data_IF_152185647429
#
_entry.id   IF_152185647429
#
_cell.length_a   1.000
_cell.length_b   1.000
_cell.length_c   1.000
_cell.angle_alpha   90.00
_cell.angle_beta   90.00
_cell.angle_gamma   90.00
#
_symmetry.space_group_name_H-M   'P 1'
#
loop_
_entity.id
_entity.type
_entity.pdbx_description
1 polymer ?
#
# COMPACT_ATOMS: atom_id res chain seq x y z
N UNK A 1 28.76 -44.83 74.46
CA UNK A 1 28.15 -44.53 76.08
C UNK A 1 27.63 -43.25 75.37
N UNK A 2 26.21 -43.38 75.75
CA UNK A 2 25.00 -42.14 75.27
C UNK A 2 24.65 -42.03 73.71
N UNK A 3 23.80 -42.91 73.68
CA UNK A 3 21.99 -42.43 73.69
C UNK A 3 21.71 -40.72 72.92
N UNK A 4 20.72 -40.99 72.41
CA UNK A 4 19.40 -41.90 71.36
C UNK A 4 19.03 -40.67 70.56
N UNK A 5 17.89 -41.34 69.50
CA UNK A 5 16.86 -40.55 68.99
C UNK A 5 16.82 -39.95 67.76
N UNK A 6 16.35 -40.71 66.94
CA UNK A 6 15.52 -40.17 65.14
C UNK A 6 14.17 -39.48 66.28
N UNK A 7 14.23 -38.07 65.53
CA UNK A 7 12.61 -37.73 65.28
C UNK A 7 12.45 -37.18 64.10
N UNK A 8 11.34 -36.95 63.42
CA UNK A 8 10.90 -36.86 62.18
C UNK A 8 10.84 -35.10 62.40
N UNK A 9 10.95 -34.63 61.68
CA UNK A 9 10.05 -33.30 61.26
C UNK A 9 10.16 -32.65 60.07
N UNK A 10 8.93 -32.96 59.15
CA UNK A 10 8.70 -31.96 58.03
C UNK A 10 8.26 -30.61 58.52
N UNK A 11 8.63 -29.62 57.84
CA UNK A 11 8.74 -28.25 57.57
C UNK A 11 8.63 -27.88 56.63
N UNK A 12 7.44 -27.57 55.73
CA UNK A 12 7.39 -26.63 53.94
C UNK A 12 7.99 -25.60 54.66
N UNK A 13 9.08 -25.07 53.62
CA UNK A 13 9.39 -23.75 53.46
C UNK A 13 8.78 -23.25 52.41
N UNK A 14 7.76 -22.18 52.19
CA UNK A 14 7.13 -21.67 51.27
C UNK A 14 7.53 -20.90 49.77
N UNK A 15 7.13 -21.31 48.84
CA UNK A 15 7.22 -20.61 47.49
C UNK A 15 7.14 -18.95 47.64
N UNK A 16 7.91 -18.28 47.74
CA UNK A 16 7.79 -17.32 47.50
C UNK A 16 7.33 -16.46 46.26
N UNK A 17 6.28 -16.36 46.17
CA UNK A 17 5.85 -16.00 45.02
C UNK A 17 5.79 -14.28 44.62
N UNK A 18 6.88 -13.89 43.86
CA UNK A 18 6.79 -12.50 43.85
C UNK A 18 5.71 -12.05 42.69
N UNK A 19 4.49 -11.70 43.10
CA UNK A 19 3.23 -11.69 42.35
C UNK A 19 3.59 -9.46 42.54
N UNK A 20 4.11 -9.29 41.31
CA UNK A 20 4.44 -7.74 40.66
C UNK A 20 3.37 -7.61 40.42
N UNK A 21 2.51 -6.85 40.95
CA UNK A 21 1.14 -6.40 40.12
C UNK A 21 1.81 -4.94 39.60
N UNK A 22 2.12 -4.53 38.36
CA UNK A 22 2.03 -3.77 37.33
C UNK A 22 1.33 -4.28 36.42
N UNK A 23 -0.30 -3.69 36.91
CA UNK A 23 -1.05 -3.50 36.40
C UNK A 23 -0.97 -2.31 35.54
N UNK A 24 -0.38 -1.90 34.89
CA UNK A 24 -0.50 -0.89 34.13
C UNK A 24 -0.55 -1.52 32.44
N UNK A 25 -1.27 -1.32 32.33
CA UNK A 25 -1.62 -1.20 30.61
C UNK A 25 -1.75 0.52 30.35
N UNK A 26 -0.18 0.35 29.81
CA UNK A 26 0.38 1.61 29.23
C UNK A 26 -0.73 2.00 27.95
N UNK A 27 -1.96 2.39 27.87
CA UNK A 27 -3.06 2.45 26.79
C UNK A 27 -1.79 3.51 26.59
N UNK A 28 -0.91 3.19 25.32
CA UNK A 28 -0.10 4.34 24.60
C UNK A 28 -1.25 5.32 23.84
N UNK A 29 -1.74 6.17 24.83
CA UNK A 29 -2.76 7.50 24.14
C UNK A 29 -1.92 7.50 22.42
N UNK A 30 -2.58 7.26 21.30
CA UNK A 30 -1.80 7.79 19.69
C UNK A 30 -2.25 8.75 19.92
N UNK A 31 -1.24 9.49 20.38
CA UNK A 31 -1.46 11.31 20.04
C UNK A 31 -2.12 11.22 18.41
N UNK A 32 -2.76 11.54 18.48
CA UNK A 32 -2.99 11.90 16.78
C UNK A 32 -2.43 13.47 16.43
N UNK A 33 -1.25 13.62 16.42
CA UNK A 33 -0.47 14.87 15.87
C UNK A 33 -0.45 15.44 14.48
N UNK A 34 -1.69 14.68 13.60
CA UNK A 34 -1.97 14.82 11.93
C UNK A 34 -3.14 16.27 12.38
N UNK A 35 -2.44 17.10 11.12
CA UNK A 35 -3.09 18.49 11.62
C UNK A 35 -3.91 18.56 10.18
N UNK A 36 -4.92 18.27 9.86
CA UNK A 36 -5.78 18.58 8.53
C UNK A 36 -5.69 20.42 8.50
N UNK A 37 -5.19 20.65 7.38
CA UNK A 37 -5.19 21.75 6.96
C UNK A 37 -4.47 22.03 5.47
N UNK A 38 -4.36 23.29 5.10
CA UNK A 38 -3.57 23.78 3.45
C UNK A 38 -2.19 23.56 4.01
N UNK A 39 -1.33 22.61 3.15
CA UNK A 39 -0.12 22.31 3.07
C UNK A 39 0.59 22.88 1.73
N UNK A 40 -0.06 22.47 0.57
CA UNK A 40 0.48 23.34 -0.51
C UNK A 40 0.60 24.92 -0.76
N UNK A 41 1.07 25.56 -1.55
CA UNK A 41 1.47 27.00 -1.83
C UNK A 41 -0.43 27.03 -3.07
N UNK A 42 -0.31 25.93 -3.89
CA UNK A 42 -1.42 25.70 -4.74
C UNK A 42 -2.37 25.69 -3.96
N UNK A 43 -3.80 26.59 -4.04
CA UNK A 43 -5.00 26.29 -3.67
C UNK A 43 -6.30 25.11 -3.81
N UNK A 44 -6.88 24.78 -3.11
CA UNK A 44 -7.98 23.81 -3.57
C UNK A 44 -8.91 24.63 -4.85
N UNK A 45 -9.14 23.85 -5.93
CA UNK A 45 -10.02 24.04 -6.66
C UNK A 45 -11.34 23.96 -7.12
N UNK A 46 -11.31 22.72 -5.95
CA UNK A 46 -12.96 21.66 -5.82
C UNK A 46 -14.09 22.92 -4.80
N UNK A 47 -14.84 22.66 -5.53
CA UNK A 47 -16.89 23.38 -5.37
C UNK A 47 -16.95 22.16 -4.67
N UNK A 48 -17.23 22.07 -3.15
CA UNK A 48 -18.21 21.27 -2.85
C UNK A 48 -19.84 21.60 -2.89
N UNK A 49 -20.79 20.84 -3.68
CA UNK A 49 -21.93 20.21 -3.27
C UNK A 49 -22.87 20.81 -2.26
N UNK A 50 -23.81 21.38 -2.04
CA UNK A 50 -24.86 21.54 -0.67
C UNK A 50 -24.35 20.27 0.05
N UNK A 51 -24.65 19.34 -0.75
CA UNK A 51 -24.85 18.01 0.23
C UNK A 51 -23.50 17.36 1.12
N UNK A 52 -22.54 17.99 0.60
CA UNK A 52 -21.06 17.73 0.94
C UNK A 52 -20.85 18.72 2.18
N UNK A 53 -21.14 19.85 2.62
CA UNK A 53 -21.35 20.45 3.22
C UNK A 53 -20.41 20.46 4.70
N UNK A 54 -20.24 19.38 5.16
CA UNK A 54 -19.55 19.22 6.26
C UNK A 54 -18.17 18.38 5.80
N UNK A 55 -18.13 18.41 4.50
CA UNK A 55 -16.55 17.89 4.16
C UNK A 55 -15.70 18.82 4.09
N UNK A 56 -14.40 18.59 4.20
CA UNK A 56 -13.32 19.70 3.99
C UNK A 56 -11.89 19.73 2.87
N UNK A 57 -11.86 19.95 2.04
CA UNK A 57 -10.41 19.67 1.42
C UNK A 57 -9.45 20.18 1.87
N UNK A 58 -8.78 19.68 1.33
CA UNK A 58 -7.28 20.64 1.79
C UNK A 58 -5.99 19.91 0.60
N UNK A 59 -5.36 20.44 -0.08
CA UNK A 59 -4.47 20.61 -1.28
C UNK A 59 -3.30 20.33 -0.24
N UNK A 60 -2.84 19.20 -0.21
CA UNK A 60 -1.58 18.53 0.63
C UNK A 60 -0.54 18.99 0.34
N UNK A 61 -0.18 18.12 -1.60
CA UNK A 61 0.77 19.54 -2.49
C UNK A 61 1.24 18.93 -3.61
N UNK A 62 1.25 20.10 -4.32
CA UNK A 62 1.26 20.12 -6.32
C UNK A 62 2.90 19.89 -6.50
N UNK A 63 2.92 19.81 -7.78
CA UNK A 63 4.26 20.57 -8.88
C UNK A 63 4.52 21.36 -8.01
N UNK A 64 3.98 22.45 -8.32
CA UNK A 64 4.83 23.90 -7.58
C UNK A 64 5.31 23.66 -6.24
N UNK A 65 5.14 23.09 -5.33
CA UNK A 65 5.72 22.78 -3.64
C UNK A 65 7.01 22.53 -3.97
N UNK A 66 7.89 22.95 -2.82
CA UNK A 66 9.18 22.54 -2.44
C UNK A 66 9.38 21.83 -1.55
N UNK A 67 10.11 20.65 -1.53
CA UNK A 67 10.36 20.19 0.16
C UNK A 67 11.29 20.75 0.59
N UNK A 68 11.09 20.90 2.30
CA UNK A 68 12.64 21.53 2.96
C UNK A 68 13.69 20.40 2.39
N UNK A 69 13.40 19.26 3.00
CA UNK A 69 14.31 18.38 3.05
C UNK A 69 14.81 18.30 1.72
N UNK A 70 14.40 18.18 0.50
CA UNK A 70 14.96 17.87 -0.91
C UNK A 70 14.06 19.15 -2.08
N UNK A 71 14.96 20.07 -1.83
CA UNK A 71 14.09 22.04 -2.60
C UNK A 71 14.58 21.30 -3.96
N UNK A 72 15.39 20.56 -4.54
CA UNK A 72 15.46 20.07 -5.82
C UNK A 72 14.30 19.03 -6.45
N UNK A 73 13.27 18.37 -5.68
CA UNK A 73 12.44 17.54 -6.20
C UNK A 73 11.18 18.15 -6.51
N UNK A 74 11.04 17.42 -7.20
CA UNK A 74 9.83 18.61 -8.39
C UNK A 74 8.74 16.86 -8.15
N UNK A 75 7.48 16.98 -8.28
CA UNK A 75 6.41 16.43 -8.20
C UNK A 75 5.82 15.64 -9.16
N UNK A 76 5.71 14.56 -9.83
CA UNK A 76 5.45 14.49 -11.25
C UNK A 76 4.09 14.98 -11.59
N UNK A 77 3.69 15.33 -13.29
CA UNK A 77 2.26 14.73 -13.57
C UNK A 77 1.42 13.91 -13.40
N UNK A 78 0.25 13.46 -13.80
CA UNK A 78 -1.08 12.93 -13.57
C UNK A 78 -0.47 12.14 -12.39
N UNK A 79 -0.97 12.74 -10.91
CA UNK A 79 -0.68 11.69 -9.71
C UNK A 79 -2.39 11.05 -10.07
N UNK A 80 -1.63 9.60 -9.87
CA UNK A 80 -2.30 8.36 -9.85
C UNK A 80 -2.24 7.26 -8.70
N UNK A 81 -2.05 5.78 -8.97
CA UNK A 81 -2.02 5.25 -7.68
C UNK A 81 -1.21 5.50 -6.69
N UNK A 82 -1.92 5.25 -5.19
CA UNK A 82 -1.17 5.70 -3.80
C UNK A 82 -1.54 5.22 -3.21
N UNK A 83 0.31 4.85 -2.16
CA UNK A 83 -0.08 3.99 -0.91
C UNK A 83 0.35 5.12 0.31
N UNK A 84 0.03 4.32 1.37
CA UNK A 84 0.71 5.22 2.52
C UNK A 84 0.89 4.52 3.47
N UNK A 85 1.75 4.62 4.43
CA UNK A 85 2.30 3.47 5.57
C UNK A 85 1.98 4.55 6.63
N UNK A 86 2.45 4.61 8.26
CA UNK A 86 2.39 4.78 8.89
C UNK A 86 4.01 4.19 9.74
N UNK A 87 4.88 4.65 10.26
CA UNK A 87 6.45 5.03 10.07
C UNK A 87 6.24 4.74 12.04
N UNK A 88 7.64 3.85 12.75
CA UNK A 88 7.52 3.92 14.16
C UNK A 88 7.86 5.04 15.13
N UNK A 89 8.17 5.66 13.84
CA UNK A 89 8.60 6.95 14.87
C UNK A 89 7.58 8.31 14.50
N UNK A 90 6.43 7.99 14.02
CA UNK A 90 5.41 8.74 13.71
C UNK A 90 5.42 9.59 12.27
N UNK A 91 6.39 9.64 11.73
CA UNK A 91 6.35 10.23 10.13
C UNK A 91 5.04 9.21 9.67
N UNK A 92 5.38 9.75 8.21
CA UNK A 92 4.42 8.51 7.40
C UNK A 92 5.22 8.64 6.05
N UNK A 93 5.02 7.74 4.82
CA UNK A 93 5.70 7.07 3.74
C UNK A 93 4.51 7.31 3.03
N UNK A 94 4.20 8.11 2.17
CA UNK A 94 3.69 7.78 0.71
C UNK A 94 3.98 7.43 -0.75
N UNK A 95 3.42 6.83 -1.11
CA UNK A 95 4.10 6.55 -2.81
C UNK A 95 2.57 7.27 -3.35
N UNK A 96 3.21 7.50 -4.71
CA UNK A 96 2.39 8.00 -5.31
C UNK A 96 2.59 8.01 -7.51
N UNK A 97 2.42 7.29 -8.00
CA UNK A 97 2.74 7.19 -9.64
C UNK A 97 2.27 8.42 -10.09
N UNK A 98 3.52 8.56 -10.87
CA UNK A 98 3.23 9.79 -11.53
C UNK A 98 3.33 9.10 -12.92
N UNK A 99 2.08 9.17 -13.39
CA UNK A 99 2.30 8.69 -14.56
C UNK A 99 2.62 9.06 -16.01
N UNK A 100 2.40 10.29 -16.29
CA UNK A 100 3.15 10.76 -17.53
C UNK A 100 4.64 11.53 -17.27
N UNK A 101 5.00 10.89 -16.24
CA UNK A 101 6.73 10.86 -15.73
C UNK A 101 7.49 9.27 -16.02
N UNK A 102 6.29 8.39 -15.95
CA UNK A 102 7.09 6.70 -16.07
C UNK A 102 7.73 6.33 -14.27
N UNK A 103 6.90 6.81 -13.81
CA UNK A 103 7.80 6.86 -12.78
C UNK A 103 6.75 6.71 -10.96
N UNK A 104 7.73 6.22 -10.15
CA UNK A 104 6.67 6.25 -8.53
C UNK A 104 7.66 6.83 -7.95
N UNK A 105 7.21 7.72 -7.18
CA UNK A 105 7.67 8.76 -6.19
C UNK A 105 7.57 8.61 -4.85
N UNK A 106 8.27 8.86 -3.62
CA UNK A 106 8.38 8.79 -2.43
C UNK A 106 7.94 9.54 -1.37
N UNK A 107 7.23 10.52 -0.91
CA UNK A 107 6.70 11.58 -0.41
C UNK A 107 6.64 11.31 1.21
N UNK A 108 7.68 11.92 2.17
CA UNK A 108 8.03 11.87 3.52
C UNK A 108 7.20 12.94 3.69
N UNK A 109 6.08 12.68 4.94
CA UNK A 109 5.67 13.71 6.04
C UNK A 109 5.49 13.55 6.89
N UNK A 110 5.63 14.52 7.79
CA UNK A 110 6.10 14.66 8.97
C UNK A 110 4.88 13.93 9.92
N UNK A 111 5.43 14.06 11.53
CA UNK A 111 4.29 13.41 12.56
C UNK A 111 2.62 14.35 12.21
N UNK A 112 3.20 15.79 11.70
CA UNK A 112 2.12 16.94 11.51
C UNK A 112 1.05 16.52 10.38
N UNK A 113 1.47 15.66 9.10
CA UNK A 113 1.19 15.11 7.86
C UNK A 113 1.38 16.15 7.18
N UNK A 114 2.55 16.89 7.27
CA UNK A 114 3.18 17.73 6.70
C UNK A 114 4.49 17.08 5.39
N UNK A 115 3.81 17.29 3.90
CA UNK A 115 5.52 16.57 3.05
C UNK A 115 6.58 17.61 3.35
N UNK A 116 7.66 16.56 3.66
CA UNK A 116 8.92 16.76 4.35
C UNK A 116 10.14 17.07 3.29
N UNK A 117 10.05 15.69 2.44
CA UNK A 117 10.65 15.58 1.38
C UNK A 117 10.41 14.74 0.01
N UNK A 118 10.92 14.35 -0.96
CA UNK A 118 10.23 13.56 -1.81
C UNK A 118 10.78 13.02 -3.19
N UNK A 119 11.20 11.79 -3.23
CA UNK A 119 12.15 10.95 -4.08
C UNK A 119 11.60 10.08 -4.89
N UNK A 120 12.09 10.08 -6.14
CA UNK A 120 11.87 8.77 -7.48
C UNK A 120 12.86 7.86 -6.97
N UNK A 121 11.84 6.43 -6.55
CA UNK A 121 12.18 5.21 -6.41
C UNK A 121 12.05 4.64 -7.14
N UNK A 122 11.17 5.07 -8.45
CA UNK A 122 11.08 4.02 -9.92
C UNK A 122 11.33 5.34 -11.02
N UNK A 123 12.07 5.39 -11.86
CA UNK A 123 11.98 5.99 -12.99
C UNK A 123 11.60 5.55 -14.10
N UNK A 124 11.50 6.60 -15.41
CA UNK A 124 11.47 6.07 -16.51
C UNK A 124 12.21 4.74 -17.20
N UNK A 125 13.25 4.72 -16.89
CA UNK A 125 14.01 3.47 -17.37
C UNK A 125 14.02 2.29 -16.81
N UNK A 126 13.63 2.85 -15.29
CA UNK A 126 12.91 1.24 -14.77
C UNK A 126 11.86 0.54 -15.73
N UNK A 127 10.88 1.38 -15.79
CA UNK A 127 9.77 1.48 -16.34
C UNK A 127 9.65 0.98 -17.63
N UNK A 128 10.84 1.22 -18.57
CA UNK A 128 10.74 1.13 -19.81
C UNK A 128 9.73 2.24 -20.54
N UNK A 129 9.88 3.34 -19.99
CA UNK A 129 8.73 4.23 -20.70
C UNK A 129 7.19 3.91 -20.38
N UNK A 130 6.77 2.92 -19.55
CA UNK A 130 5.42 2.59 -19.24
C UNK A 130 4.88 3.72 -18.54
N UNK A 131 3.95 3.80 -18.69
CA UNK A 131 2.38 4.70 -17.55
C UNK A 131 2.17 3.95 -16.75
N UNK A 132 2.61 4.67 -15.24
CA UNK A 132 2.33 3.71 -14.32
C UNK A 132 0.66 4.55 -13.34
N UNK A 133 0.01 3.75 -13.46
CA UNK A 133 -1.61 4.02 -13.43
C UNK A 133 -2.09 4.00 -12.00
N UNK A 134 -3.17 3.04 -11.69
CA UNK A 134 -3.50 2.39 -9.78
C UNK A 134 -2.41 1.79 -9.65
N UNK A 135 -2.58 1.63 -8.26
CA UNK A 135 -1.41 0.71 -7.51
C UNK A 135 -2.73 0.11 -6.36
N UNK A 136 -1.39 -0.54 -5.53
CA UNK A 136 -2.08 -1.16 -4.47
C UNK A 136 -1.12 -1.30 -3.27
N UNK A 137 -1.41 -0.83 -2.30
CA UNK A 137 -0.31 -0.90 -1.20
C UNK A 137 -0.63 -2.07 0.07
N UNK A 138 -0.01 -3.56 -0.05
CA UNK A 138 0.19 -4.47 0.85
C UNK A 138 0.54 -4.00 2.08
N UNK A 139 0.60 -4.98 2.47
CA UNK A 139 0.34 -4.45 4.12
C UNK A 139 0.49 -5.77 5.24
N UNK A 140 1.62 -5.84 6.26
CA UNK A 140 1.39 -7.25 6.41
C UNK A 140 -0.04 -7.44 8.04
N UNK A 141 -1.20 -5.29 8.30
CA UNK A 141 -1.98 -5.81 9.22
C UNK A 141 -2.68 -6.05 8.17
N UNK A 142 -3.19 -5.84 6.83
CA UNK A 142 -4.57 -5.93 5.92
C UNK A 142 -3.81 -7.23 5.17
N UNK A 143 -3.22 -7.72 4.31
CA UNK A 143 -2.51 -8.86 3.82
C UNK A 143 -1.61 -9.69 4.42
N UNK A 144 -1.19 -9.44 5.20
CA UNK A 144 -0.42 -10.55 6.01
C UNK A 144 0.85 -10.60 5.19
N UNK A 145 1.70 -9.88 4.68
CA UNK A 145 2.97 -9.83 4.66
C UNK A 145 2.96 -8.50 3.83
N UNK A 146 4.38 -7.97 3.60
CA UNK A 146 4.90 -6.58 2.97
C UNK A 146 5.61 -6.34 3.92
N UNK A 147 5.69 -4.82 3.85
CA UNK A 147 5.25 -4.24 3.33
C UNK A 147 5.63 -3.98 1.97
N UNK A 148 4.41 -3.79 0.79
CA UNK A 148 4.86 -3.80 -0.83
C UNK A 148 4.06 -2.82 -1.57
N UNK A 149 4.51 -2.14 -2.65
CA UNK A 149 3.42 -1.66 -3.33
C UNK A 149 3.49 -2.14 -4.53
N UNK A 150 2.15 -2.65 -5.21
CA UNK A 150 2.18 -3.29 -6.35
C UNK A 150 1.50 -1.81 -7.39
N UNK A 151 2.32 -1.33 -8.47
CA UNK A 151 1.91 -0.79 -9.60
C UNK A 151 1.47 -1.14 -10.46
N UNK A 152 0.46 -0.96 -11.61
CA UNK A 152 0.54 -1.09 -12.56
C UNK A 152 0.78 -0.48 -13.66
N UNK A 153 1.34 -1.29 -14.63
CA UNK A 153 2.16 -0.34 -15.83
C UNK A 153 1.04 -0.89 -17.00
N UNK A 154 0.60 0.39 -17.27
CA UNK A 154 -1.29 0.24 -18.43
C UNK A 154 -0.37 0.62 -19.83
N UNK A 155 -0.28 2.00 -20.32
CA UNK A 155 -0.04 2.07 -21.69
C UNK A 155 1.42 2.68 -21.54
N UNK A 156 2.06 2.81 -23.21
CA UNK A 156 3.33 3.27 -23.63
C UNK A 156 3.95 2.26 -23.14
N UNK A 157 5.49 2.91 -23.57
CA UNK A 157 6.22 1.86 -22.74
C UNK A 157 6.46 0.49 -23.43
N UNK A 158 7.44 -0.43 -23.11
CA UNK A 158 7.29 -1.72 -23.26
C UNK A 158 7.14 -3.01 -22.14
N UNK A 159 6.97 -2.18 -20.78
CA UNK A 159 6.83 -3.02 -19.80
C UNK A 159 5.64 -2.68 -19.24
N UNK A 160 4.80 -3.56 -19.89
CA UNK A 160 3.16 -3.47 -19.24
C UNK A 160 2.58 -4.59 -18.31
N UNK A 161 3.48 -4.42 -17.42
CA UNK A 161 3.04 -5.54 -16.22
C UNK A 161 2.90 -4.75 -14.46
N UNK A 162 2.47 -5.94 -13.74
CA UNK A 162 2.70 -5.37 -12.74
C UNK A 162 4.01 -5.65 -11.64
N UNK A 163 4.91 -3.92 -11.58
CA UNK A 163 5.92 -3.77 -10.74
C UNK A 163 5.90 -3.96 -9.08
N UNK A 164 6.99 -4.73 -8.77
CA UNK A 164 6.62 -4.24 -6.66
C UNK A 164 7.66 -3.67 -7.17
N UNK A 165 7.73 -2.65 -5.80
CA UNK A 165 8.35 -1.51 -4.79
C UNK A 165 8.51 -2.14 -3.80
N UNK A 166 9.37 -2.03 -2.99
CA UNK A 166 9.31 -1.91 -1.86
C UNK A 166 9.76 -0.87 -1.19
N UNK A 167 9.04 -0.23 -0.64
CA UNK A 167 8.44 1.45 -0.16
C UNK A 167 9.69 2.10 0.68
N UNK A 168 10.82 1.42 1.22
CA UNK A 168 12.07 1.65 1.37
C UNK A 168 13.19 1.16 0.72
N UNK A 169 12.81 1.13 -0.41
CA UNK A 169 13.93 1.07 -1.75
C UNK A 169 14.54 2.34 -1.78
N UNK A 170 16.80 2.22 -2.05
CA UNK A 170 17.05 3.76 -1.53
C UNK A 170 16.49 4.31 -3.39
N UNK A 171 16.56 5.65 -3.47
CA UNK A 171 16.40 6.50 -4.74
C UNK A 171 17.62 6.08 -5.50
N UNK A 172 18.91 5.85 -4.94
CA UNK A 172 19.96 5.65 -6.18
C UNK A 172 19.48 4.64 -7.07
N UNK A 173 18.77 3.86 -6.61
CA UNK A 173 18.44 2.49 -7.32
C UNK A 173 17.03 2.96 -8.20
N UNK A 174 17.15 4.13 -8.34
CA UNK A 174 15.57 4.37 -9.45
C UNK A 174 15.28 4.01 -10.31
N UNK A 175 16.46 3.55 -11.35
CA UNK A 175 16.42 3.02 -12.71
C UNK A 175 16.32 1.92 -12.68
N UNK A 176 16.22 0.91 -11.46
CA UNK A 176 16.42 -0.63 -11.56
C UNK A 176 14.45 -1.12 -11.23
N UNK A 177 13.76 -1.67 -12.04
CA UNK A 177 12.82 -2.41 -11.41
C UNK A 177 12.17 -3.62 -11.22
N UNK A 178 11.83 -4.18 -10.72
CA UNK A 178 11.01 -5.69 -10.26
C UNK A 178 9.91 -5.69 -10.76
N UNK A 179 9.52 -6.51 -12.14
CA UNK A 179 7.96 -6.54 -12.53
C UNK A 179 7.84 -8.08 -11.59
N UNK A 180 6.15 -8.30 -11.36
CA UNK A 180 5.63 -9.94 -11.32
C UNK A 180 5.70 -10.32 -12.42
N UNK A 181 6.18 -11.26 -12.78
CA UNK A 181 5.68 -12.03 -14.29
C UNK A 181 4.88 -12.90 -14.21
N UNK A 182 4.50 -13.61 -13.29
CA UNK A 182 3.58 -14.68 -13.12
C UNK A 182 2.01 -14.03 -12.87
N UNK A 183 1.75 -12.59 -12.95
CA UNK A 183 0.75 -11.82 -12.65
C UNK A 183 0.45 -11.51 -14.28
N UNK A 184 1.09 -11.63 -15.37
CA UNK A 184 1.08 -11.68 -16.58
C UNK A 184 1.25 -10.10 -17.01
N UNK A 185 1.24 -10.17 -18.25
CA UNK A 185 1.45 -8.99 -19.56
C UNK A 185 0.12 -8.20 -19.39
N UNK A 186 -0.21 -7.32 -19.41
CA UNK A 186 -1.71 -6.48 -19.75
C UNK A 186 -1.86 -5.02 -19.60
N UNK A 187 -2.97 -4.33 -20.43
CA UNK A 187 -2.76 -2.62 -19.98
C UNK A 187 -3.37 -2.70 -18.61
N UNK A 188 -2.29 -2.61 -17.33
CA UNK A 188 -2.62 -3.16 -16.54
C UNK A 188 -3.39 -1.89 -15.22
N UNK A 189 -4.90 -1.94 -15.23
CA UNK A 189 -4.76 -0.71 -14.21
C UNK A 189 -4.16 -0.55 -12.96
N UNK A 190 -4.93 -1.68 -12.36
CA UNK A 190 -4.72 -2.26 -10.84
C UNK A 190 -4.42 -3.79 -10.46
N UNK A 191 -3.47 -4.17 -9.46
CA UNK A 191 -3.44 -5.21 -9.36
C UNK A 191 -3.85 -5.43 -8.02
N UNK A 192 -5.32 -5.87 -7.44
CA UNK A 192 -5.58 -5.32 -5.87
C UNK A 192 -5.06 -6.83 -4.99
N UNK A 193 -4.70 -6.77 -4.13
CA UNK A 193 -4.28 -8.16 -3.42
C UNK A 193 -5.48 -8.31 -2.43
N UNK A 194 -5.78 -9.01 -2.28
CA UNK A 194 -7.24 -9.62 -1.11
C UNK A 194 -6.97 -9.62 -0.12
N UNK A 195 -7.64 -8.84 1.15
CA UNK A 195 -7.32 -9.45 2.51
C UNK A 195 -7.26 -10.96 2.88
N UNK A 196 -6.14 -10.32 3.99
CA UNK A 196 -5.80 -11.83 4.07
C UNK A 196 -6.71 -12.82 4.90
N UNK A 197 -7.72 -12.11 5.24
CA UNK A 197 -9.13 -13.31 5.56
C UNK A 197 -9.82 -13.95 4.78
N UNK A 198 -9.89 -13.08 3.23
CA UNK A 198 -10.44 -13.49 1.90
C UNK A 198 -10.57 -14.89 2.12
N UNK A 199 -9.16 -15.75 1.82
CA UNK A 199 -8.69 -16.76 1.37
C UNK A 199 -7.67 -17.22 2.60
N UNK A 200 -7.73 -17.95 3.73
CA UNK A 200 -6.94 -17.87 4.69
C UNK A 200 -5.80 -19.01 3.80
N UNK A 201 -4.33 -18.27 4.45
CA UNK A 201 -3.08 -19.06 3.93
C UNK A 201 -2.53 -18.51 2.48
N UNK A 202 -3.86 -18.40 1.81
CA UNK A 202 -2.84 -18.00 0.17
C UNK A 202 -2.98 -16.03 -0.06
N UNK A 203 -2.40 -16.38 -1.41
CA UNK A 203 -2.25 -14.39 -1.58
C UNK A 203 -3.15 -14.64 -2.62
N UNK A 204 -3.96 -13.91 -2.87
CA UNK A 204 -5.26 -13.52 -4.50
C UNK A 204 -4.98 -12.12 -4.76
N UNK A 205 -4.63 -11.77 -5.85
CA UNK A 205 -4.69 -10.62 -6.56
C UNK A 205 -5.98 -11.01 -7.64
N UNK A 206 -6.45 -9.60 -7.84
CA UNK A 206 -7.49 -9.58 -8.90
C UNK A 206 -6.67 -8.41 -10.00
N UNK A 207 -6.55 -8.42 -10.84
CA UNK A 207 -6.32 -7.77 -11.90
C UNK A 207 -6.84 -7.33 -12.84
N UNK A 208 -7.08 -5.76 -13.14
CA UNK A 208 -7.42 -5.21 -14.39
C UNK A 208 -6.83 -5.18 -15.44
N UNK A 209 -7.48 -5.71 -16.83
CA UNK A 209 -6.89 -5.01 -17.78
C UNK A 209 -7.49 -3.87 -18.91
N UNK A 210 -6.84 -2.83 -18.74
CA UNK A 210 -8.02 -1.40 -19.44
C UNK A 210 -7.48 -1.26 -20.83
N UNK A 211 -7.54 -2.40 -21.72
CA UNK A 211 -7.33 -2.21 -23.13
C UNK A 211 -8.56 -2.12 -23.81
N UNK A 212 -8.65 -0.91 -24.13
CA UNK A 212 -9.59 -1.00 -24.83
C UNK A 212 -9.33 -1.12 -27.13
N UNK A 213 -8.61 -1.80 -27.05
CA UNK A 213 -7.79 -2.50 -28.20
C UNK A 213 -9.28 -3.11 -29.05
N UNK A 214 -9.26 -4.12 -29.93
CA UNK A 214 -10.22 -4.89 -30.39
C UNK A 214 -10.65 -6.31 -29.70
N UNK A 215 -9.45 -6.40 -29.16
CA UNK A 215 -9.65 -7.68 -27.99
C UNK A 215 -10.00 -7.68 -26.82
N UNK A 216 -10.23 -6.14 -25.99
CA UNK A 216 -10.90 -5.33 -24.90
C UNK A 216 -10.29 -6.20 -23.98
N UNK A 217 -10.60 -5.42 -22.68
CA UNK A 217 -9.93 -5.32 -21.45
C UNK A 217 -10.35 -6.94 -20.93
N UNK A 218 -10.24 -7.21 -19.93
CA UNK A 218 -10.27 -8.67 -19.12
C UNK A 218 -9.72 -8.50 -17.85
N UNK A 219 -10.33 -9.41 -16.95
CA UNK A 219 -10.00 -9.28 -15.22
C UNK A 219 -9.58 -10.57 -15.51
N UNK A 220 -8.23 -10.34 -14.77
CA UNK A 220 -7.41 -11.38 -14.15
C UNK A 220 -7.13 -12.18 -13.04
N UNK A 221 -6.39 -13.16 -12.21
CA UNK A 221 -6.43 -13.33 -11.18
C UNK A 221 -5.26 -14.36 -10.55
N UNK A 222 -4.80 -13.74 -10.33
CA UNK A 222 -2.97 -14.62 -9.15
C UNK A 222 -3.60 -15.06 -8.19
N UNK A 223 -3.08 -16.48 -8.19
CA UNK A 223 -3.37 -17.52 -6.64
C UNK A 223 -2.29 -18.13 -6.78
N UNK A 224 -1.51 -17.92 -5.27
CA UNK A 224 -0.56 -18.52 -4.37
C UNK A 224 -1.40 -19.32 -3.45
N UNK A 225 -0.62 -20.39 -3.62
CA UNK A 225 -1.37 -21.08 -2.16
C UNK A 225 -0.32 -21.04 -0.87
N UNK A 226 0.11 -20.08 -1.18
CA UNK A 226 1.24 -19.22 0.19
C UNK A 226 1.27 -17.58 0.31
N UNK A 227 0.82 -17.62 1.65
CA UNK A 227 0.52 -15.89 2.00
C UNK A 227 1.81 -14.87 1.53
N UNK A 228 2.27 -13.77 1.21
CA UNK A 228 3.38 -13.57 0.59
C UNK A 228 3.69 -13.85 -0.45
N UNK A 229 3.36 -14.88 -1.10
CA UNK A 229 4.48 -15.70 -2.81
C UNK A 229 3.66 -14.78 -3.54
N UNK A 230 4.07 -13.80 -3.93
CA UNK A 230 3.90 -13.07 -5.16
C UNK A 230 4.68 -12.93 -6.76
N UNK A 231 5.52 -14.68 -6.55
CA UNK A 231 6.18 -15.03 -7.46
C UNK A 231 5.83 -16.80 -7.90
N UNK A 232 4.91 -17.44 -7.36
CA UNK A 232 5.43 -18.77 -7.75
C UNK A 232 3.68 -19.19 -7.92
N UNK A 233 2.65 -18.15 -7.90
CA UNK A 233 1.62 -18.99 -8.31
C UNK A 233 0.81 -18.78 -9.17
N UNK A 234 -0.33 -19.26 -9.81
CA UNK A 234 -0.95 -19.03 -10.76
C UNK A 234 -1.90 -18.10 -11.38
N UNK A 235 -1.91 -17.90 -12.72
CA UNK A 235 -2.65 -16.75 -13.33
C UNK A 235 -4.26 -17.61 -13.95
N UNK A 236 -4.99 -16.65 -13.78
CA UNK A 236 -6.32 -17.38 -14.39
C UNK A 236 -7.19 -15.84 -14.83
N UNK A 237 -8.14 -16.29 -16.38
CA UNK A 237 -8.52 -15.40 -17.07
C UNK A 237 -9.96 -15.64 -16.59
N UNK A 238 -10.86 -14.57 -16.79
CA UNK A 238 -12.33 -14.40 -15.82
C UNK A 238 -13.09 -14.57 -17.38
N UNK A 239 -13.69 -15.60 -16.99
CA UNK A 239 -15.06 -15.99 -18.03
C UNK A 239 -16.23 -15.58 -17.66
N UNK A 240 -16.86 -14.70 -18.34
CA UNK A 240 -18.45 -14.72 -18.30
C UNK A 240 -19.06 -15.33 -19.13
N UNK A 241 -19.73 -16.29 -18.19
CA UNK A 241 -20.76 -16.98 -18.59
C UNK A 241 -21.91 -16.52 -19.01
N UNK A 242 -22.82 -16.65 -19.74
CA UNK A 242 -24.45 -15.74 -20.02
C UNK A 242 -24.30 -14.00 -19.71
N UNK A 243 -23.13 -13.74 -20.42
CA UNK A 243 -22.97 -12.29 -20.48
C UNK A 243 -24.20 -11.23 -21.03
N UNK A 244 -25.10 -10.52 -20.47
CA UNK A 244 -25.78 -9.62 -20.70
C UNK A 244 -24.39 -8.45 -20.78
N UNK A 245 -24.73 -7.82 -22.15
CA UNK A 245 -23.87 -6.76 -22.45
C UNK A 245 -24.98 -5.46 -21.94
N UNK A 246 -23.94 -4.85 -21.25
CA UNK A 246 -24.89 -3.14 -20.71
C UNK A 246 -25.68 -2.67 -21.61
N UNK A 247 -24.89 -2.43 -23.03
CA UNK A 247 -25.73 -2.07 -23.98
C UNK A 247 -27.21 -2.07 -24.05
N UNK A 248 -27.88 -3.14 -23.17
CA UNK A 248 -29.30 -3.56 -23.12
C UNK A 248 -29.82 -2.35 -22.02
N UNK A 249 -29.35 -2.16 -20.95
CA UNK A 249 -29.81 -1.09 -20.13
C UNK A 249 -30.52 0.08 -20.64
N UNK A 250 -31.56 -0.08 -20.74
CA UNK A 250 -32.74 1.14 -21.43
C UNK A 250 -32.42 1.84 -19.25
N UNK A 251 -32.09 3.25 -19.82
CA UNK A 251 -31.96 4.24 -18.36
C UNK A 251 -33.83 4.19 -18.11
N UNK A 252 -33.96 3.98 -17.00
CA UNK A 252 -35.29 4.15 -16.04
C UNK A 252 -35.92 2.79 -16.52
N UNK A 253 -35.12 1.45 -16.86
CA UNK A 253 -35.60 -0.14 -16.35
C UNK A 253 -35.16 -0.69 -15.53
N UNK A 254 -36.01 -0.67 -14.63
CA UNK A 254 -36.04 -1.80 -13.40
C UNK A 254 -36.95 -2.53 -13.27
#
# INVERSE_FOLDING_TARGET
>A
MKSKIVLLSALSLAFATSCKKDDEKTTTIIKNDVVLKEHSVTPNFLKLESDFSNASVYTLFTSEDQFKDSPNYVFGALADGTGLLKNADGTYTMLVNTEANYAITRITLDATFKPIKGEYILNSDATANTAMCSATMVTPQEHGFGPLYLSGGEWGGASKNVFSVNPYKSASEASVGKVLANFGQWSVENAVVLNKNAYPGKTVAVIGDDDSDIAGGQVAMYLSNTTGDVENGKLYGMKVANAVVEKDIKEGAS
#
